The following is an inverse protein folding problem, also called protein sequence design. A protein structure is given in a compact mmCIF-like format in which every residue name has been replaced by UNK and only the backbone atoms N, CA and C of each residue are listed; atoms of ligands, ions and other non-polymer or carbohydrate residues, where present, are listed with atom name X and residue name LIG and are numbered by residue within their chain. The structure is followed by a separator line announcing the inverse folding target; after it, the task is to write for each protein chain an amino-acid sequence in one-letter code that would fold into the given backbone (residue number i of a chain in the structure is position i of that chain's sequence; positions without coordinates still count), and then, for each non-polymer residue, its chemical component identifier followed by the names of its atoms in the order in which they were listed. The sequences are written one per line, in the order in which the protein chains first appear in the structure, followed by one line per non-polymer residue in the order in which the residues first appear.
data_IF_060998741467
#
_entry.id   IF_060998741467
#
_cell.length_a   1.000
_cell.length_b   1.000
_cell.length_c   1.000
_cell.angle_alpha   90.00
_cell.angle_beta   90.00
_cell.angle_gamma   90.00
#
_symmetry.space_group_name_H-M   'P 1'
#
loop_
_entity.id
_entity.type
_entity.pdbx_description
1 polymer ?
#
# COMPACT_ATOMS: atom_id res chain seq x y z
N UNK A 1 3.14 33.95 -17.84
CA UNK A 1 3.93 32.72 -18.60
C UNK A 1 3.06 31.38 -18.31
N UNK A 2 2.02 30.64 -18.67
CA UNK A 2 1.68 29.13 -18.39
C UNK A 2 2.46 28.23 -18.49
N UNK A 3 2.26 27.17 -17.70
CA UNK A 3 3.20 26.32 -17.37
C UNK A 3 2.50 24.76 -17.83
N UNK A 4 3.33 25.32 -18.99
CA UNK A 4 2.91 23.64 -19.85
C UNK A 4 2.99 22.62 -19.20
N UNK A 5 1.64 21.71 -18.41
CA UNK A 5 1.45 20.67 -17.41
C UNK A 5 0.99 19.29 -18.72
N UNK A 6 1.63 19.22 -19.86
CA UNK A 6 1.60 18.12 -20.49
C UNK A 6 2.55 18.30 -21.86
N UNK A 7 3.36 17.78 -22.30
CA UNK A 7 3.81 17.59 -23.48
C UNK A 7 3.73 16.60 -23.71
N UNK A 8 2.72 15.65 -25.02
CA UNK A 8 2.60 14.57 -25.77
C UNK A 8 3.69 13.94 -26.15
N UNK A 9 4.63 13.49 -25.13
CA UNK A 9 5.68 12.58 -25.90
C UNK A 9 5.32 11.77 -26.83
N UNK A 10 6.11 11.42 -27.86
CA UNK A 10 5.17 10.95 -28.76
C UNK A 10 5.99 9.36 -28.73
N UNK A 11 4.71 8.03 -28.58
CA UNK A 11 5.68 6.86 -28.21
C UNK A 11 5.31 6.33 -27.02
N UNK A 12 4.82 6.94 -25.76
CA UNK A 12 4.20 6.27 -24.90
C UNK A 12 3.02 6.04 -24.86
N UNK A 13 2.45 5.08 -24.70
CA UNK A 13 1.13 3.81 -25.06
C UNK A 13 0.21 4.71 -23.55
N UNK A 14 -0.50 4.51 -23.68
CA UNK A 14 -1.61 5.68 -22.14
C UNK A 14 -1.34 4.70 -21.05
N UNK A 15 -1.26 3.01 -21.13
CA UNK A 15 -1.16 2.08 -20.13
C UNK A 15 0.29 2.71 -19.77
N UNK A 16 1.26 3.34 -20.59
CA UNK A 16 2.38 3.56 -19.91
C UNK A 16 2.71 4.95 -18.92
N UNK A 17 1.43 5.84 -19.81
CA UNK A 17 1.64 7.14 -18.59
C UNK A 17 0.83 7.18 -17.83
N UNK A 18 -0.42 6.00 -17.56
CA UNK A 18 -1.02 5.76 -16.39
C UNK A 18 -0.04 4.96 -15.36
N UNK A 19 1.00 3.99 -15.72
CA UNK A 19 1.50 3.39 -14.62
C UNK A 19 2.43 4.38 -14.15
N UNK A 20 3.01 5.58 -14.59
CA UNK A 20 4.07 6.52 -14.70
C UNK A 20 3.43 7.34 -13.55
N UNK A 21 1.79 7.43 -14.03
CA UNK A 21 1.13 8.54 -13.19
C UNK A 21 1.31 7.90 -12.04
N UNK A 22 0.73 6.81 -11.88
CA UNK A 22 0.52 5.96 -10.43
C UNK A 22 1.56 5.44 -9.59
N UNK A 23 2.53 5.66 -10.01
CA UNK A 23 4.09 5.51 -9.74
C UNK A 23 4.48 6.85 -8.82
N UNK A 24 4.00 8.14 -10.04
CA UNK A 24 4.69 9.57 -9.53
C UNK A 24 3.66 9.87 -8.33
N UNK A 25 2.27 9.52 -8.60
CA UNK A 25 1.65 9.83 -7.09
C UNK A 25 1.82 9.53 -5.76
N UNK A 26 1.83 7.93 -5.76
CA UNK A 26 2.79 6.78 -5.08
C UNK A 26 4.08 8.01 -4.44
N UNK A 27 4.77 7.94 -5.13
CA UNK A 27 6.32 8.61 -5.31
C UNK A 27 6.04 10.45 -4.79
N UNK A 28 5.36 11.03 -5.19
CA UNK A 28 5.07 12.67 -4.78
C UNK A 28 4.43 12.38 -3.28
N UNK A 29 3.47 11.38 -2.91
CA UNK A 29 2.84 11.40 -1.71
C UNK A 29 4.00 10.83 -0.41
N UNK A 30 5.09 10.03 -1.39
CA UNK A 30 5.87 9.16 -0.24
C UNK A 30 7.20 10.52 0.35
N UNK A 31 7.15 11.13 -0.77
CA UNK A 31 8.23 12.57 -1.18
C UNK A 31 8.22 13.30 0.03
N UNK A 32 6.29 13.54 -0.06
CA UNK A 32 5.98 14.67 1.22
C UNK A 32 5.97 14.42 2.40
N UNK A 33 5.25 13.06 2.53
CA UNK A 33 6.15 12.56 3.60
C UNK A 33 7.54 12.61 4.39
N UNK A 34 8.46 11.81 3.73
CA UNK A 34 9.70 12.03 3.61
C UNK A 34 10.37 13.40 4.17
N UNK A 35 9.85 14.49 3.69
CA UNK A 35 10.52 15.87 3.23
C UNK A 35 9.67 16.09 4.98
N UNK A 36 9.16 15.69 5.39
CA UNK A 36 8.55 16.44 6.60
C UNK A 36 9.29 15.65 7.37
N UNK A 37 9.64 14.35 7.49
CA UNK A 37 10.43 13.77 8.56
C UNK A 37 11.96 14.02 7.89
N UNK A 38 12.63 14.59 7.10
CA UNK A 38 14.07 14.90 6.74
C UNK A 38 14.34 16.41 7.21
N UNK A 39 13.03 17.10 6.74
CA UNK A 39 13.11 18.48 7.23
C UNK A 39 13.11 18.48 9.28
N UNK A 40 12.63 17.56 9.93
CA UNK A 40 12.75 17.32 10.78
C UNK A 40 14.09 16.69 11.84
N UNK A 41 14.79 15.86 10.64
CA UNK A 41 16.20 15.63 10.59
C UNK A 41 16.85 16.19 10.46
N UNK A 42 17.20 17.06 9.32
CA UNK A 42 17.98 18.75 9.82
C UNK A 42 17.80 19.72 10.64
N UNK A 43 16.54 19.68 10.94
CA UNK A 43 16.06 20.84 12.03
C UNK A 43 16.58 20.79 13.32
N UNK A 44 16.42 19.12 14.11
CA UNK A 44 15.92 18.64 15.23
C UNK A 44 17.66 18.34 15.99
N UNK A 45 18.68 18.34 14.72
CA UNK A 45 20.40 17.58 15.53
C UNK A 45 20.08 16.49 16.34
N UNK A 46 21.10 15.63 16.18
CA UNK A 46 20.63 13.73 16.34
C UNK A 46 20.29 13.85 17.78
N UNK A 47 19.52 12.97 18.12
CA UNK A 47 19.52 11.94 18.27
C UNK A 47 19.02 10.90 17.49
N UNK A 48 18.72 9.80 16.63
CA UNK A 48 17.80 9.10 15.98
C UNK A 48 16.66 7.90 16.93
N UNK A 49 17.42 8.23 18.36
CA UNK A 49 16.48 7.50 19.54
C UNK A 49 15.07 7.65 20.10
N UNK A 50 14.67 9.03 19.14
CA UNK A 50 13.16 9.23 19.72
C UNK A 50 12.25 9.19 18.69
N UNK A 51 12.50 8.76 17.60
CA UNK A 51 11.49 8.96 16.41
C UNK A 51 10.48 7.19 16.80
N UNK A 52 9.74 7.22 17.01
CA UNK A 52 8.42 5.92 16.76
C UNK A 52 7.88 6.36 16.11
N UNK A 53 7.27 4.93 15.48
CA UNK A 53 6.22 5.24 14.87
C UNK A 53 5.03 5.84 15.54
N UNK A 54 4.01 6.06 14.86
CA UNK A 54 2.96 7.19 15.23
C UNK A 54 1.69 5.98 15.39
N UNK A 55 1.64 5.41 16.61
CA UNK A 55 1.00 4.44 17.30
C UNK A 55 -0.85 3.96 16.74
N UNK A 56 -0.86 5.31 16.95
CA UNK A 56 -2.42 5.83 16.85
C UNK A 56 -2.52 5.66 15.33
N UNK A 57 -1.90 6.56 14.69
CA UNK A 57 -2.15 6.18 13.16
C UNK A 57 -2.09 4.63 12.51
N UNK A 58 -1.38 4.16 13.17
CA UNK A 58 -1.17 2.55 12.66
C UNK A 58 -2.45 1.78 13.26
N UNK A 59 -2.96 1.89 14.57
CA UNK A 59 -3.47 1.30 15.36
C UNK A 59 -4.99 1.78 14.09
N UNK A 60 -5.26 2.52 13.89
CA UNK A 60 -6.08 3.62 13.01
C UNK A 60 -6.73 2.25 11.81
N UNK A 61 -5.64 2.53 11.31
CA UNK A 61 -5.10 1.68 9.71
C UNK A 61 -5.23 0.71 9.67
N UNK A 62 -4.73 -0.26 10.85
CA UNK A 62 -5.10 -1.79 11.28
C UNK A 62 -6.42 -2.22 11.46
N UNK A 63 -7.41 -1.23 12.42
CA UNK A 63 -8.68 -1.56 12.75
C UNK A 63 -9.36 -1.31 11.12
N UNK A 64 -9.15 -0.44 10.55
CA UNK A 64 -9.66 0.05 8.96
C UNK A 64 -9.36 -1.31 8.26
N UNK A 65 -8.16 -1.86 8.35
CA UNK A 65 -7.91 -2.63 7.08
C UNK A 65 -8.93 -4.07 7.82
N UNK A 66 -8.87 -4.02 8.96
CA UNK A 66 -9.63 -5.29 9.52
C UNK A 66 -11.21 -5.43 9.55
N UNK A 67 -11.58 -4.40 9.17
CA UNK A 67 -13.04 -3.49 9.03
C UNK A 67 -13.13 -4.60 7.65
N UNK A 68 -12.70 -3.45 5.96
CA UNK A 68 -12.62 -3.75 5.24
C UNK A 68 -12.28 -5.60 4.90
N UNK A 69 -11.22 -6.36 5.56
CA UNK A 69 -11.09 -7.85 5.30
C UNK A 69 -12.42 -8.44 5.75
N UNK A 70 -13.06 -8.30 6.70
CA UNK A 70 -13.82 -8.75 7.22
C UNK A 70 -15.20 -8.43 6.27
N UNK A 71 -15.63 -7.82 5.77
CA UNK A 71 -16.52 -7.12 4.64
C UNK A 71 -16.14 -7.63 3.62
N UNK A 72 -14.84 -8.31 3.02
CA UNK A 72 -14.28 -8.98 1.79
C UNK A 72 -14.69 -10.82 2.36
N UNK A 73 -14.36 -10.68 3.38
CA UNK A 73 -14.51 -12.17 3.65
C UNK A 73 -16.16 -12.76 3.68
N UNK A 74 -16.98 -11.99 3.99
CA UNK A 74 -18.62 -11.91 4.22
C UNK A 74 -19.22 -11.94 2.84
N UNK A 75 -18.24 -11.15 1.68
CA UNK A 75 -19.05 -11.15 0.27
C UNK A 75 -18.13 -12.76 -0.71
N UNK A 76 -17.03 -13.25 -0.27
CA UNK A 76 -16.21 -13.93 -0.80
C UNK A 76 -17.33 -15.38 -0.69
N UNK A 77 -18.52 -15.46 0.24
CA UNK A 77 -18.90 -16.25 0.45
C UNK A 77 -20.00 -16.56 -0.71
N UNK A 78 -20.45 -15.67 -1.45
CA UNK A 78 -21.07 -14.88 -2.33
C UNK A 78 -21.10 -15.31 -4.07
N UNK A 79 -19.78 -15.70 -3.65
CA UNK A 79 -19.02 -16.18 -5.38
C UNK A 79 -17.77 -17.43 -5.08
N UNK A 80 -18.97 -18.66 -5.57
CA UNK A 80 -18.43 -19.77 -5.77
C UNK A 80 -17.79 -19.99 -6.59
N UNK A 81 -17.63 -19.14 -7.83
CA UNK A 81 -16.98 -19.10 -9.07
C UNK A 81 -17.11 -17.95 -9.63
N UNK A 82 -15.15 -18.06 -10.68
CA UNK A 82 -15.08 -16.59 -11.12
C UNK A 82 -16.34 -16.22 -12.21
N UNK A 83 -17.29 -17.11 -12.75
CA UNK A 83 -18.07 -16.98 -13.54
C UNK A 83 -19.36 -16.12 -12.83
N UNK A 84 -19.88 -16.48 -11.71
CA UNK A 84 -20.28 -15.83 -10.65
C UNK A 84 -19.88 -14.20 -10.27
N UNK A 85 -19.01 -14.46 -9.85
CA UNK A 85 -18.70 -13.01 -9.66
C UNK A 85 -18.36 -11.90 -10.83
N UNK A 86 -18.15 -12.53 -12.21
CA UNK A 86 -18.28 -11.98 -13.57
C UNK A 86 -19.64 -11.12 -13.72
N UNK A 87 -20.59 -12.43 -12.99
CA UNK A 87 -22.10 -11.78 -13.56
C UNK A 87 -22.63 -11.03 -12.04
N UNK A 88 -22.23 -11.10 -11.44
CA UNK A 88 -22.82 -9.89 -10.07
C UNK A 88 -22.35 -8.52 -9.96
N UNK A 89 -22.24 -7.49 -10.59
CA UNK A 89 -21.85 -6.70 -11.18
C UNK A 89 -21.53 -5.73 -9.45
N UNK A 90 -23.07 -5.24 -9.19
CA UNK A 90 -22.72 -4.27 -8.13
C UNK A 90 -21.60 -4.86 -7.05
N UNK A 91 -22.04 -6.36 -6.66
CA UNK A 91 -21.47 -6.77 -5.68
C UNK A 91 -19.54 -7.24 -6.45
N UNK A 92 -19.02 -7.42 -6.72
CA UNK A 92 -18.08 -7.07 -7.88
C UNK A 92 -17.90 -5.93 -7.13
N UNK A 93 -18.23 -4.87 -7.72
CA UNK A 93 -17.66 -3.29 -7.65
C UNK A 93 -17.25 -3.05 -6.54
N UNK A 94 -18.55 -3.57 -5.62
CA UNK A 94 -18.46 -2.90 -4.07
C UNK A 94 -16.79 -4.00 -3.56
N UNK A 95 -16.95 -4.85 -3.91
CA UNK A 95 -15.60 -6.02 -3.23
C UNK A 95 -14.36 -5.32 -3.78
N UNK A 96 -14.02 -4.79 -5.41
CA UNK A 96 -13.02 -3.72 -5.60
C UNK A 96 -13.34 -2.72 -4.51
N UNK A 97 -13.94 -2.32 -4.18
CA UNK A 97 -13.89 -0.84 -3.57
C UNK A 97 -13.23 -1.25 -1.90
N UNK A 98 -14.13 -2.03 -1.29
CA UNK A 98 -13.11 -3.16 -0.15
C UNK A 98 -11.77 -3.67 -0.10
N UNK A 99 -11.44 -3.98 -1.19
CA UNK A 99 -10.15 -4.38 -1.64
C UNK A 99 -9.57 -3.43 -1.43
N UNK A 100 -9.52 -2.13 -2.40
CA UNK A 100 -8.98 -0.80 -2.48
C UNK A 100 -8.22 -0.25 -1.36
N UNK A 101 -9.77 -0.07 -0.60
CA UNK A 101 -8.79 0.35 0.86
C UNK A 101 -8.22 -0.44 1.79
N UNK A 102 -8.02 -1.99 1.41
CA UNK A 102 -7.67 -2.87 2.60
C UNK A 102 -6.11 -2.53 1.53
N UNK A 103 -6.17 -2.65 0.76
CA UNK A 103 -4.77 -2.09 0.10
C UNK A 103 -4.06 -1.23 0.55
N UNK A 104 -4.65 -0.03 0.30
CA UNK A 104 -3.99 1.51 0.87
C UNK A 104 -3.52 1.69 2.11
N UNK A 105 -4.29 0.93 2.99
CA UNK A 105 -4.23 0.62 4.37
C UNK A 105 -2.63 -0.19 4.45
N UNK A 106 -2.57 -0.78 4.00
CA UNK A 106 -1.35 -1.29 4.10
C UNK A 106 -0.51 -0.83 3.67
N UNK A 107 -0.17 0.21 2.12
CA UNK A 107 0.69 0.82 1.85
C UNK A 107 0.81 2.18 2.66
N UNK A 108 -0.08 2.61 3.52
CA UNK A 108 -0.06 4.00 4.41
C UNK A 108 0.86 3.18 5.71
N UNK A 109 0.86 2.09 6.41
CA UNK A 109 1.38 1.71 7.29
C UNK A 109 2.83 1.64 6.82
N UNK A 110 2.88 1.26 5.29
CA UNK A 110 4.38 0.55 4.80
C UNK A 110 4.74 2.28 4.81
N UNK A 111 4.42 3.18 4.37
CA UNK A 111 4.87 4.42 3.71
C UNK A 111 5.44 5.20 5.31
N UNK A 112 4.51 4.85 6.04
CA UNK A 112 4.82 6.19 7.26
C UNK A 112 5.85 5.24 8.23
N UNK A 113 5.86 3.66 8.30
CA UNK A 113 6.96 2.84 8.64
C UNK A 113 8.50 3.17 7.96
N UNK A 114 8.07 3.68 6.81
CA UNK A 114 9.78 3.80 5.85
C UNK A 114 10.11 5.15 6.04
N UNK A 115 9.27 5.96 6.55
CA UNK A 115 9.66 7.53 6.51
C UNK A 115 10.07 8.06 7.91
N UNK A 116 9.42 7.07 9.19
CA UNK A 116 9.97 6.85 10.45
C UNK A 116 11.51 6.50 10.30
N UNK A 117 12.04 5.51 10.01
CA UNK A 117 13.08 4.63 9.50
C UNK A 117 14.09 5.39 9.15
N UNK A 118 14.03 6.18 7.72
CA UNK A 118 14.52 7.64 7.22
C UNK A 118 15.15 6.81 6.36
N UNK A 119 14.25 5.93 4.93
CA UNK A 119 14.73 5.58 3.88
C UNK A 119 15.67 6.81 3.12
N UNK A 120 16.22 6.33 2.58
CA UNK A 120 17.17 7.75 1.42
C UNK A 120 16.55 7.84 0.35
N UNK A 121 16.06 8.65 -0.86
CA UNK A 121 15.52 9.00 -1.77
C UNK A 121 15.88 7.90 -2.55
N UNK A 122 17.16 7.80 -2.98
CA UNK A 122 17.33 6.03 -3.91
C UNK A 122 16.79 5.18 -3.39
N UNK A 123 16.55 4.35 -2.16
CA UNK A 123 15.76 3.40 -2.09
C UNK A 123 14.53 3.15 -2.17
N UNK A 124 13.80 4.90 -2.50
CA UNK A 124 12.23 4.63 -2.67
C UNK A 124 12.42 4.40 -4.26
N UNK A 125 13.14 5.18 -5.17
CA UNK A 125 13.50 4.82 -6.73
C UNK A 125 13.64 3.79 -6.99
N UNK A 126 13.87 2.73 -6.64
CA UNK A 126 14.40 1.80 -7.00
C UNK A 126 13.91 0.64 -6.08
N UNK A 127 13.43 0.27 -4.97
CA UNK A 127 12.45 -0.59 -4.70
C UNK A 127 10.78 -0.22 -3.92
N UNK A 128 10.36 -1.47 -4.40
CA UNK A 128 8.78 -1.78 -3.76
C UNK A 128 8.14 -1.50 -2.75
N UNK A 129 7.80 -0.30 -1.83
CA UNK A 129 7.47 0.04 -0.84
C UNK A 129 7.38 -0.86 0.45
N UNK A 130 6.79 -1.72 -0.02
CA UNK A 130 6.16 -3.14 0.61
C UNK A 130 7.94 -4.15 0.81
N UNK A 131 8.83 -4.32 -0.28
CA UNK A 131 9.55 -4.82 0.44
C UNK A 131 10.47 -3.91 1.13
N UNK A 132 10.55 -2.74 0.57
CA UNK A 132 11.49 -1.72 1.83
C UNK A 132 11.23 -1.85 2.85
N UNK A 133 9.63 -1.81 3.20
CA UNK A 133 9.74 -2.08 4.84
C UNK A 133 9.63 -3.20 5.56
N UNK A 134 10.05 -4.10 4.41
CA UNK A 134 10.38 -5.69 4.84
C UNK A 134 12.00 -5.69 5.19
N UNK A 135 12.84 -4.59 4.54
CA UNK A 135 14.43 -4.87 4.44
C UNK A 135 14.44 -3.99 5.65
N UNK A 136 13.99 -2.75 6.16
CA UNK A 136 14.13 -1.98 7.27
C UNK A 136 13.43 -2.77 8.44
N UNK A 137 12.69 -4.44 8.57
CA UNK A 137 12.25 -4.55 9.81
C UNK A 137 10.91 -4.61 10.38
N UNK A 138 9.75 -4.17 9.24
CA UNK A 138 8.63 -4.30 9.51
C UNK A 138 7.90 -5.52 9.52
N UNK A 139 8.59 -6.56 8.80
CA UNK A 139 7.99 -7.85 8.44
C UNK A 139 9.41 -8.83 7.63
N UNK A 140 8.98 -10.06 7.66
CA UNK A 140 10.21 -10.77 7.17
C UNK A 140 10.61 -10.64 5.75
N UNK A 141 11.25 -10.60 5.21
CA UNK A 141 11.33 -9.92 4.08
C UNK A 141 10.64 -11.19 2.57
N UNK A 142 11.08 -12.08 3.21
CA UNK A 142 9.93 -13.15 2.08
C UNK A 142 8.46 -12.89 2.19
N UNK A 143 7.94 -12.66 3.20
CA UNK A 143 6.55 -12.33 3.11
C UNK A 143 6.65 -10.81 2.50
N UNK A 144 7.14 -9.98 3.01
CA UNK A 144 6.99 -8.80 1.79
C UNK A 144 7.17 -8.95 0.19
N UNK A 145 8.16 -9.47 -0.40
CA UNK A 145 8.34 -10.76 -1.21
C UNK A 145 7.24 -10.81 -2.04
N UNK A 146 6.04 -11.73 -1.16
CA UNK A 146 4.73 -12.35 -1.43
C UNK A 146 3.70 -11.43 -1.12
N UNK A 147 3.96 -10.48 -1.06
CA UNK A 147 2.59 -9.32 -0.78
C UNK A 147 3.41 -8.31 -1.27
N UNK A 148 4.47 -8.09 -2.63
CA UNK A 148 4.76 -6.86 -2.97
C UNK A 148 3.80 -6.51 -4.03
N UNK A 149 3.04 -7.60 -4.47
CA UNK A 149 1.65 -7.36 -5.50
C UNK A 149 0.76 -6.12 -5.51
N UNK A 150 0.39 -6.69 -4.25
CA UNK A 150 -0.83 -5.29 -3.37
C UNK A 150 -0.36 -3.84 -3.65
N UNK A 151 0.72 -3.51 -3.87
CA UNK A 151 0.91 -2.06 -4.03
C UNK A 151 0.83 -1.80 -5.77
N UNK A 152 0.97 -2.66 -6.82
CA UNK A 152 0.73 -2.86 -8.11
C UNK A 152 -1.00 -3.35 -8.57
N UNK A 153 -1.73 -3.91 -7.46
CA UNK A 153 -2.99 -4.17 -7.92
C UNK A 153 -3.77 -2.55 -7.14
N UNK A 154 -3.50 -2.23 -6.08
CA UNK A 154 -3.73 -0.96 -5.66
C UNK A 154 -3.76 0.00 -6.88
N UNK A 155 -2.92 0.14 -6.92
CA UNK A 155 -2.18 1.54 -8.76
C UNK A 155 -3.19 0.72 -9.63
N UNK A 156 -3.17 -0.62 -10.07
CA UNK A 156 -4.68 -0.48 -10.90
C UNK A 156 -5.90 -0.69 -10.70
N UNK A 157 -6.38 -1.00 -9.85
CA UNK A 157 -7.96 0.15 -8.86
C UNK A 157 -8.07 1.38 -9.43
N UNK A 158 -6.85 2.41 -9.21
CA UNK A 158 -7.41 3.48 -8.88
C UNK A 158 -6.97 4.21 -10.23
N UNK A 159 -6.04 3.77 -11.31
CA UNK A 159 -5.55 4.29 -12.25
C UNK A 159 -5.63 4.00 -13.20
N UNK A 160 -5.94 2.57 -13.21
CA UNK A 160 -6.46 1.75 -14.95
C UNK A 160 -7.83 1.18 -14.82
N UNK A 161 -8.74 1.69 -14.03
CA UNK A 161 -10.11 1.43 -13.77
C UNK A 161 -10.78 0.93 -14.67
N UNK A 162 -10.51 1.53 -16.27
CA UNK A 162 -11.48 0.60 -17.34
C UNK A 162 -10.54 -0.14 -17.68
N UNK A 163 -9.92 -1.58 -16.95
CA UNK A 163 -9.25 -2.24 -17.47
C UNK A 163 -8.59 -3.34 -16.14
N UNK A 164 -9.76 -3.51 -15.22
CA UNK A 164 -9.46 -4.07 -14.42
C UNK A 164 -9.04 -6.10 -14.36
N UNK A 165 -7.94 -6.42 -14.09
CA UNK A 165 -7.97 -7.62 -13.58
C UNK A 165 -8.49 -8.39 -13.06
N UNK A 166 -10.15 -8.99 -13.17
CA UNK A 166 -11.27 -9.03 -12.73
C UNK A 166 -10.73 -10.25 -11.65
N UNK A 167 -9.93 -11.18 -12.55
CA UNK A 167 -9.52 -12.88 -12.39
C UNK A 167 -8.37 -12.48 -11.08
N UNK A 168 -7.66 -11.91 -11.41
CA UNK A 168 -6.28 -11.39 -10.17
C UNK A 168 -7.15 -10.81 -8.67
N UNK A 169 -8.18 -10.08 -9.30
CA UNK A 169 -9.09 -9.45 -7.72
C UNK A 169 -9.65 -10.81 -7.40
N UNK A 170 -10.29 -11.71 -7.88
CA UNK A 170 -10.64 -12.74 -7.47
C UNK A 170 -10.63 -13.72 -6.52
N UNK A 171 -8.96 -14.24 -6.94
CA UNK A 171 -7.93 -14.40 -6.73
C UNK A 171 -7.72 -14.05 -5.48
N UNK A 172 -7.22 -13.00 -5.62
CA UNK A 172 -7.44 -12.39 -4.15
C UNK A 172 -7.93 -12.07 -3.13
N UNK A 173 -9.45 -12.07 -3.45
CA UNK A 173 -10.39 -12.48 -2.24
C UNK A 173 -10.35 -13.61 -2.09
N UNK A 174 -9.95 -14.81 -3.15
CA UNK A 174 -11.12 -16.83 -2.59
C UNK A 174 -9.45 -16.94 -2.04
N UNK A 175 -7.99 -16.46 -1.97
CA UNK A 175 -7.15 -17.37 -2.10
C UNK A 175 -6.19 -16.72 -0.96
N UNK A 176 -6.38 -15.21 -1.00
CA UNK A 176 -5.72 -14.75 -0.48
C UNK A 176 -5.30 -13.13 0.95
N UNK A 177 -6.60 -13.04 1.08
CA UNK A 177 -7.18 -12.90 2.06
C UNK A 177 -6.69 -12.77 3.80
N UNK A 178 -5.96 -14.25 3.58
CA UNK A 178 -5.19 -14.47 4.67
C UNK A 178 -3.78 -13.72 4.82
N UNK A 179 -3.38 -13.11 3.95
CA UNK A 179 -2.14 -12.37 3.71
C UNK A 179 -2.64 -10.90 4.36
N UNK A 180 -3.59 -10.52 4.37
CA UNK A 180 -3.65 -9.30 5.24
C UNK A 180 -3.71 -9.60 6.87
N UNK A 181 -4.66 -10.41 7.14
CA UNK A 181 -3.96 -11.04 8.12
C UNK A 181 -2.71 -10.94 8.88
N UNK A 182 -1.81 -11.68 8.17
CA UNK A 182 -0.42 -11.80 8.61
C UNK A 182 0.31 -10.91 8.37
N UNK A 183 -0.04 -9.70 7.67
CA UNK A 183 0.58 -8.73 7.68
C UNK A 183 0.10 -7.73 9.19
N UNK A 184 -1.18 -7.92 9.35
CA UNK A 184 -1.47 -7.37 10.53
C UNK A 184 -0.95 -7.70 11.79
N UNK A 185 -0.60 -8.95 11.53
CA UNK A 185 0.16 -9.51 12.79
C UNK A 185 1.83 -9.25 13.09
N UNK A 186 2.14 -9.53 12.22
CA UNK A 186 3.39 -8.46 12.16
C UNK A 186 3.75 -7.30 12.11
N UNK A 187 2.48 -5.91 11.73
CA UNK A 187 2.86 -4.57 12.31
C UNK A 187 2.61 -4.52 14.03
N UNK A 188 1.37 -5.33 14.38
CA UNK A 188 1.39 -5.47 15.54
C UNK A 188 2.41 -6.06 16.33
N UNK A 189 3.04 -7.14 15.97
CA UNK A 189 4.49 -7.37 16.58
C UNK A 189 5.88 -6.66 16.75
N UNK A 190 6.00 -5.58 15.53
CA UNK A 190 6.55 -4.56 15.18
C UNK A 190 6.35 -3.59 16.32
N UNK A 191 5.04 -2.76 16.80
CA UNK A 191 4.54 -2.21 17.46
C UNK A 191 4.83 -2.29 18.97
N UNK A 192 4.67 -3.48 20.05
CA UNK A 192 4.81 -4.17 20.75
C UNK A 192 6.34 -4.43 20.97
N UNK A 193 7.18 -4.81 20.17
CA UNK A 193 8.71 -5.00 20.01
C UNK A 193 9.02 -3.55 20.58
N UNK A 194 8.68 -1.95 19.81
CA UNK A 194 8.77 -1.03 19.90
C UNK A 194 8.50 -0.34 22.11
N UNK A 195 7.91 -0.94 21.79
CA UNK A 195 7.08 -0.68 23.08
C UNK A 195 7.43 -0.79 24.16
N UNK A 196 8.10 -2.60 24.11
CA UNK A 196 9.15 -3.10 25.38
C UNK A 196 10.60 -2.66 25.66
N UNK A 197 10.91 -1.80 24.55
CA UNK A 197 12.19 -1.33 24.47
C UNK A 197 12.65 0.40 24.29
N UNK A 198 11.45 1.01 25.83
CA UNK A 198 11.28 2.27 25.60
C UNK A 198 11.27 2.68 27.12
#
# INVERSE_FOLDING_TARGET
QGILLYERIPGITTRLLEALLADWEDYLHLTAVLRTFLRARIQGGYPMSGRRVDRERVELSLSKLDEMVAELAQRREAFPSFDEFMAERDRRELSVHYLRIALECVLDICRHFVAVKGASLAEIDTTNLIELAGEKGLMPPLFARRIRGMAGMRNAIVHIYWKLDYAAIYQMLTERLEDFQEFSRYVWAFLEGESATS
#
